data_IF_512011241511
#
_entry.id   IF_512011241511
#
_cell.length_a   1.000
_cell.length_b   1.000
_cell.length_c   1.000
_cell.angle_alpha   90.00
_cell.angle_beta   90.00
_cell.angle_gamma   90.00
#
_symmetry.space_group_name_H-M   'P 1'
#
loop_
_entity.id
_entity.type
_entity.pdbx_description
1 polymer ?
#
# COMPACT_ATOMS: atom_id res chain seq x y z
N UNK A 1 16.69 -1.34 -5.64
CA UNK A 1 16.17 -2.19 -7.40
C UNK A 1 16.54 -1.74 -8.70
N UNK A 2 16.70 -0.37 -8.87
CA UNK A 2 17.41 -0.25 -10.17
C UNK A 2 16.54 0.13 -11.10
N UNK A 3 14.85 -0.28 -11.03
CA UNK A 3 14.27 -0.10 -11.92
C UNK A 3 13.34 1.36 -11.99
N UNK A 4 13.56 2.05 -13.33
CA UNK A 4 12.72 3.24 -13.15
C UNK A 4 11.14 3.35 -13.15
N UNK A 5 10.49 3.49 -12.35
CA UNK A 5 9.36 3.68 -12.17
C UNK A 5 8.58 5.46 -12.94
N UNK A 6 7.59 5.14 -13.27
CA UNK A 6 7.21 6.49 -13.40
C UNK A 6 5.46 6.62 -13.45
N UNK A 7 5.48 7.44 -12.04
CA UNK A 7 4.22 8.03 -11.28
C UNK A 7 3.17 8.68 -11.91
N UNK A 8 1.98 8.62 -12.28
CA UNK A 8 1.18 9.58 -12.60
C UNK A 8 1.29 10.80 -11.47
N UNK A 9 1.02 12.08 -11.61
CA UNK A 9 1.02 13.04 -10.75
C UNK A 9 -0.40 13.25 -10.44
N UNK A 10 -1.02 12.75 -9.38
CA UNK A 10 -2.78 13.10 -9.17
C UNK A 10 -2.66 14.74 -8.47
N UNK A 11 -4.14 15.16 -9.24
CA UNK A 11 -4.59 16.58 -8.43
C UNK A 11 -4.26 16.99 -6.87
N UNK A 12 -4.57 15.81 -6.44
CA UNK A 12 -4.04 15.74 -4.74
C UNK A 12 -2.66 15.90 -4.72
N UNK A 13 -1.87 15.91 -5.13
CA UNK A 13 -0.47 15.44 -5.63
C UNK A 13 0.14 16.60 -5.77
N UNK A 14 -0.45 17.10 -6.98
CA UNK A 14 -0.17 18.17 -7.67
C UNK A 14 -0.48 19.85 -6.98
N UNK A 15 -1.30 19.69 -5.83
CA UNK A 15 -1.64 20.53 -4.88
C UNK A 15 -0.70 20.66 -4.21
N UNK A 16 -0.57 19.98 -3.38
CA UNK A 16 0.41 20.03 -2.39
C UNK A 16 2.17 20.41 -2.88
N UNK A 17 2.22 20.05 -4.02
CA UNK A 17 3.65 20.07 -4.67
C UNK A 17 3.56 21.75 -4.92
N UNK A 18 2.43 22.20 -5.32
CA UNK A 18 2.35 23.50 -5.56
C UNK A 18 2.04 24.55 -3.90
N UNK A 19 1.54 23.76 -3.15
CA UNK A 19 1.67 24.39 -1.83
C UNK A 19 2.92 24.53 -1.24
N UNK A 20 4.47 23.68 -1.35
CA UNK A 20 5.21 23.38 -0.57
C UNK A 20 6.35 24.03 -2.05
N UNK A 21 5.72 24.74 -3.00
CA UNK A 21 7.13 25.36 -3.96
C UNK A 21 7.96 23.86 -4.04
N UNK A 22 7.30 22.75 -4.77
CA UNK A 22 8.17 21.78 -4.61
C UNK A 22 7.92 20.13 -4.13
N UNK A 23 8.75 19.41 -4.25
CA UNK A 23 8.87 17.60 -3.79
C UNK A 23 9.20 18.27 -2.40
N UNK A 24 8.68 17.63 -1.42
CA UNK A 24 9.05 17.75 0.43
C UNK A 24 10.77 17.04 0.17
N UNK A 25 10.79 17.73 1.07
CA UNK A 25 12.29 17.29 1.30
C UNK A 25 12.55 15.50 1.95
N UNK A 26 13.43 14.84 1.53
CA UNK A 26 13.59 13.69 1.53
C UNK A 26 13.60 13.09 3.14
N UNK A 27 12.92 12.15 3.94
CA UNK A 27 13.01 11.73 4.72
C UNK A 27 13.65 10.50 4.54
N UNK A 28 14.21 9.54 6.32
CA UNK A 28 14.22 8.20 6.28
C UNK A 28 13.54 7.09 6.18
N UNK A 29 13.54 5.78 5.45
CA UNK A 29 12.78 5.16 6.35
C UNK A 29 12.15 4.96 7.67
N UNK A 30 12.92 5.11 8.30
CA UNK A 30 12.65 5.16 10.01
C UNK A 30 11.81 6.22 10.35
N UNK A 31 12.11 7.35 9.64
CA UNK A 31 11.33 8.69 9.99
C UNK A 31 9.91 8.64 9.09
N UNK A 32 9.59 7.88 7.92
CA UNK A 32 8.81 8.01 7.68
C UNK A 32 7.89 6.65 8.41
N UNK A 33 8.37 6.10 9.12
CA UNK A 33 7.58 4.65 9.60
C UNK A 33 7.09 5.22 10.90
N UNK A 34 7.80 5.88 11.62
CA UNK A 34 7.65 6.93 12.97
C UNK A 34 6.15 8.00 12.33
N UNK A 35 6.67 8.49 11.46
CA UNK A 35 5.35 9.07 11.36
C UNK A 35 4.17 9.20 11.08
N UNK A 36 4.16 7.88 10.11
CA UNK A 36 2.96 7.49 9.67
C UNK A 36 2.38 6.85 10.69
N UNK A 37 2.79 5.89 11.48
CA UNK A 37 1.98 5.46 13.11
C UNK A 37 1.55 6.72 13.28
N UNK A 38 2.22 7.78 13.98
CA UNK A 38 1.52 8.67 14.23
C UNK A 38 0.44 9.30 13.91
N UNK A 39 0.52 9.21 12.40
CA UNK A 39 -1.06 10.07 12.02
C UNK A 39 -1.84 8.86 11.80
N UNK A 40 -1.77 7.72 12.31
CA UNK A 40 -2.49 7.10 12.35
C UNK A 40 -3.43 6.86 13.63
N UNK A 41 -2.46 6.92 14.42
CA UNK A 41 -2.97 6.77 16.13
C UNK A 41 -4.08 8.00 16.20
N UNK A 42 -3.15 9.60 15.39
CA UNK A 42 -3.98 10.24 15.87
C UNK A 42 -5.57 10.24 14.87
N UNK A 43 -5.60 9.72 13.77
CA UNK A 43 -6.78 9.21 13.04
C UNK A 43 -7.53 8.22 14.04
N UNK A 44 -6.98 7.67 15.11
CA UNK A 44 -7.84 6.63 15.65
C UNK A 44 -8.09 5.16 15.12
N UNK A 45 -7.01 5.18 14.54
CA UNK A 45 -6.75 3.63 13.80
C UNK A 45 -6.21 2.37 14.84
N UNK A 46 -6.64 2.53 15.68
CA UNK A 46 -6.03 1.84 16.87
C UNK A 46 -7.34 0.70 17.16
N UNK A 47 -8.09 -0.16 16.18
CA UNK A 47 -8.14 -1.50 16.15
C UNK A 47 -7.28 -2.64 16.68
N UNK A 48 -8.18 -3.60 17.53
CA UNK A 48 -6.70 -4.54 17.93
C UNK A 48 -6.46 -5.65 17.05
N UNK A 49 -5.41 -5.57 16.81
CA UNK A 49 -5.69 -6.81 15.11
C UNK A 49 -4.10 -7.85 15.73
N UNK A 50 -4.19 -9.04 15.74
CA UNK A 50 -2.76 -9.42 15.69
C UNK A 50 -2.09 -9.52 14.49
N UNK A 51 -0.88 -9.57 15.06
CA UNK A 51 -0.08 -9.33 13.76
C UNK A 51 1.72 -9.44 14.61
N UNK A 52 2.58 -9.18 13.66
CA UNK A 52 3.67 -9.28 14.34
C UNK A 52 4.82 -7.81 14.33
N UNK A 53 5.80 -8.14 15.20
CA UNK A 53 6.76 -6.74 15.42
C UNK A 53 8.10 -7.33 15.52
N UNK A 54 9.14 -6.78 15.26
CA UNK A 54 10.44 -7.04 15.73
C UNK A 54 10.43 -6.15 16.96
N UNK A 55 10.92 -7.04 18.14
CA UNK A 55 11.35 -6.12 19.30
C UNK A 55 12.74 -6.61 19.42
N UNK A 56 13.45 -5.70 20.06
CA UNK A 56 14.94 -5.77 20.36
C UNK A 56 14.52 -5.88 22.05
N UNK A 57 15.06 -7.21 22.62
CA UNK A 57 15.14 -6.88 24.12
C UNK A 57 16.39 -5.73 24.60
N UNK A 58 16.53 -6.26 25.57
CA UNK A 58 17.72 -5.69 26.47
C UNK A 58 19.04 -5.61 25.83
N UNK A 59 19.71 -6.63 25.60
CA UNK A 59 20.84 -7.29 24.69
C UNK A 59 20.66 -6.87 23.26
N UNK A 60 19.54 -6.24 22.49
CA UNK A 60 19.79 -5.75 21.36
C UNK A 60 19.32 -6.67 20.70
N UNK A 61 18.85 -7.91 20.50
CA UNK A 61 18.68 -9.28 20.32
C UNK A 61 17.14 -8.78 19.88
N UNK A 62 17.20 -8.79 17.77
CA UNK A 62 16.15 -8.79 17.56
C UNK A 62 14.84 -9.88 17.14
N UNK A 63 13.47 -9.97 17.97
CA UNK A 63 12.76 -11.13 17.52
C UNK A 63 11.65 -10.61 17.02
N UNK A 64 10.79 -11.30 16.31
CA UNK A 64 9.79 -10.92 15.76
C UNK A 64 8.69 -12.13 16.67
N UNK A 65 7.80 -11.16 17.41
CA UNK A 65 6.92 -11.18 17.92
C UNK A 65 5.15 -11.41 17.58
N UNK A 66 4.07 -12.54 17.67
CA UNK A 66 3.39 -12.78 17.79
C UNK A 66 2.38 -12.13 18.44
N UNK A 67 1.66 -10.94 18.67
CA UNK A 67 0.62 -10.49 19.49
C UNK A 67 -0.36 -9.65 18.99
N UNK A 68 -0.90 -9.47 19.88
CA UNK A 68 -2.36 -8.35 19.44
C UNK A 68 -1.57 -6.66 19.72
N UNK A 69 -2.06 -6.08 18.95
CA UNK A 69 -1.38 -5.43 18.48
C UNK A 69 -2.66 -3.68 18.06
N UNK A 70 -2.26 -2.69 18.13
CA UNK A 70 -2.90 -1.51 17.87
C UNK A 70 -2.46 -1.62 16.28
N UNK A 71 -3.95 -1.32 15.60
CA UNK A 71 -3.54 -1.73 14.08
C UNK A 71 -2.45 -0.59 13.57
N UNK A 72 -2.24 1.30 13.84
CA UNK A 72 -1.66 1.80 13.93
C UNK A 72 0.04 1.28 14.01
N UNK A 73 0.43 0.44 15.65
CA UNK A 73 1.42 0.19 15.17
C UNK A 73 1.96 -0.73 14.76
N UNK A 74 1.35 -1.86 13.48
CA UNK A 74 1.34 -2.31 12.75
C UNK A 74 1.66 -1.46 11.04
N UNK A 75 1.57 -0.56 10.83
CA UNK A 75 1.31 -0.02 10.10
C UNK A 75 2.91 0.58 9.31
N UNK A 76 3.58 0.54 8.48
CA UNK A 76 4.62 0.76 7.62
C UNK A 76 4.38 1.16 6.19
N UNK A 77 5.88 1.73 5.57
CA UNK A 77 5.70 2.28 4.46
C UNK A 77 5.20 1.00 3.03
N UNK A 78 5.52 -0.29 3.56
CA UNK A 78 4.86 -1.55 2.76
C UNK A 78 3.51 -1.58 2.94
N UNK A 79 2.59 -1.11 4.20
CA UNK A 79 1.42 -0.77 4.27
C UNK A 79 1.20 0.03 3.21
N UNK A 80 1.47 1.18 3.07
CA UNK A 80 0.85 1.97 2.12
C UNK A 80 0.94 1.21 0.72
N UNK A 81 1.90 1.19 0.83
CA UNK A 81 2.36 0.20 -0.88
C UNK A 81 1.48 -0.79 -1.25
N UNK A 82 0.99 -1.72 -0.69
CA UNK A 82 -0.02 -2.24 -0.25
C UNK A 82 -1.58 -2.22 -0.55
N UNK A 83 -1.66 -1.06 0.36
CA UNK A 83 -3.16 -0.02 0.27
C UNK A 83 -3.21 -0.05 -1.16
N UNK A 84 -1.94 0.58 -1.87
CA UNK A 84 -2.32 1.62 -2.88
C UNK A 84 -2.84 0.37 -4.26
N UNK A 85 -1.83 -0.51 -3.98
CA UNK A 85 -1.74 -1.75 -5.02
C UNK A 85 -3.24 -1.91 -4.83
N UNK A 86 -3.50 -2.62 -3.86
CA UNK A 86 -5.27 -3.57 -3.25
C UNK A 86 -6.62 -2.33 -3.98
N UNK A 87 -6.06 -0.97 -3.49
CA UNK A 87 -7.05 -0.21 -4.22
C UNK A 87 -6.90 0.19 -5.67
N UNK A 88 -5.95 0.00 -6.51
CA UNK A 88 -6.18 0.02 -7.85
C UNK A 88 -6.66 -1.58 -8.77
N UNK A 89 -6.25 -2.41 -7.70
CA UNK A 89 -7.12 -3.70 -8.16
C UNK A 89 -8.11 -3.87 -7.93
N UNK A 90 -9.38 -3.17 -7.37
CA UNK A 90 -10.36 -2.79 -7.13
C UNK A 90 -11.28 -2.41 -8.31
N UNK A 91 -10.27 -1.62 -9.20
CA UNK A 91 -10.97 -0.75 -10.34
C UNK A 91 -11.11 -1.73 -11.67
N UNK A 92 -11.99 -2.06 -12.10
CA UNK A 92 -11.98 -2.89 -13.13
C UNK A 92 -11.45 -2.64 -14.72
N UNK A 93 -11.07 -1.27 -14.31
CA UNK A 93 -10.95 -0.30 -15.87
C UNK A 93 -9.11 -0.66 -15.76
N UNK A 94 -8.25 -0.75 -14.71
CA UNK A 94 -6.80 -1.03 -14.55
C UNK A 94 -6.97 -2.24 -14.31
N UNK A 95 -5.34 -2.04 -15.62
CA UNK A 95 -5.15 -3.50 -15.54
C UNK A 95 -3.60 -4.32 -14.64
N UNK A 96 -3.29 -5.33 -14.61
CA UNK A 96 -2.37 -5.53 -14.05
C UNK A 96 -1.14 -5.27 -14.21
N UNK A 97 -1.09 -4.84 -15.76
CA UNK A 97 0.43 -4.15 -16.19
C UNK A 97 0.76 -3.35 -16.17
N UNK A 98 -0.58 -2.00 -15.77
CA UNK A 98 -0.87 -0.72 -15.46
C UNK A 98 -0.22 -0.62 -14.44
N UNK A 99 -0.75 -1.64 -13.05
CA UNK A 99 -0.43 -2.07 -11.63
C UNK A 99 1.23 -1.67 -11.44
N UNK A 100 1.45 -2.76 -12.36
CA UNK A 100 3.02 -3.48 -12.32
C UNK A 100 4.29 -2.41 -12.67
N UNK A 101 3.47 -1.86 -13.84
CA UNK A 101 4.32 -0.44 -14.27
C UNK A 101 4.35 0.87 -13.06
N UNK A 102 3.30 1.22 -12.21
CA UNK A 102 3.19 1.97 -11.50
C UNK A 102 4.05 1.61 -10.05
N UNK A 103 3.97 0.55 -10.02
CA UNK A 103 4.28 -0.26 -8.41
C UNK A 103 5.81 -0.73 -8.60
N UNK A 104 6.50 -0.55 -10.16
CA UNK A 104 8.03 -1.74 -10.11
C UNK A 104 7.80 -2.75 -9.92
N UNK A 105 6.76 -3.90 -9.90
CA UNK A 105 6.75 -4.77 -9.67
C UNK A 105 6.66 -5.66 -11.02
N UNK A 106 7.71 -6.82 -10.94
CA UNK A 106 8.61 -7.66 -12.54
C UNK A 106 7.90 -8.80 -12.98
N UNK A 107 6.86 -9.27 -12.28
CA UNK A 107 5.70 -10.53 -12.20
C UNK A 107 4.82 -10.18 -11.60
N UNK A 108 3.48 -10.99 -12.16
CA UNK A 108 2.16 -11.09 -11.96
C UNK A 108 2.27 -11.50 -10.66
N UNK A 109 2.99 -12.77 -11.07
CA UNK A 109 2.79 -13.76 -9.65
C UNK A 109 2.89 -12.98 -8.28
N UNK A 110 3.99 -11.99 -8.42
CA UNK A 110 4.32 -11.43 -7.02
C UNK A 110 3.68 -10.06 -6.90
N UNK A 111 2.76 -9.32 -7.93
CA UNK A 111 2.10 -8.44 -7.61
C UNK A 111 0.71 -9.42 -7.26
N UNK A 112 0.15 -10.54 -7.18
CA UNK A 112 -1.16 -11.86 -6.60
C UNK A 112 -0.75 -11.76 -5.64
N UNK A 113 -0.07 -11.32 -4.73
CA UNK A 113 0.52 -11.72 -3.21
C UNK A 113 -0.47 -10.34 -2.41
N UNK A 114 -0.57 -9.04 -3.46
CA UNK A 114 -1.06 -7.84 -2.91
C UNK A 114 -2.78 -7.49 -3.68
N UNK A 115 -2.91 -8.79 -4.45
CA UNK A 115 -4.63 -8.94 -4.70
C UNK A 115 -5.19 -9.73 -4.14
N UNK A 116 -5.77 -9.51 -3.15
CA UNK A 116 -6.57 -10.25 -2.33
C UNK A 116 -7.92 -10.59 -2.92
N UNK A 117 -8.72 -9.91 -4.44
CA UNK A 117 -9.67 -10.56 -5.11
C UNK A 117 -9.87 -11.97 -4.78
N UNK A 118 -11.14 -12.65 -4.64
CA UNK A 118 -11.37 -14.28 -4.42
C UNK A 118 -11.90 -14.32 -6.08
N UNK A 119 -11.31 -15.74 -6.53
CA UNK A 119 -12.23 -16.10 -7.58
C UNK A 119 -13.28 -15.75 -8.43
N UNK A 120 -14.23 -15.67 -6.85
CA UNK A 120 -15.80 -15.49 -7.06
C UNK A 120 -16.03 -13.43 -7.32
N UNK A 121 -14.95 -12.97 -6.67
CA UNK A 121 -15.45 -11.53 -7.38
C UNK A 121 -14.56 -11.21 -8.75
N UNK A 122 -13.44 -11.75 -8.92
CA UNK A 122 -12.84 -12.00 -10.41
C UNK A 122 -14.14 -12.44 -11.38
N UNK A 123 -14.85 -13.02 -11.18
CA UNK A 123 -15.81 -13.72 -11.89
C UNK A 123 -17.15 -12.65 -11.81
N UNK A 124 -17.65 -12.54 -10.89
CA UNK A 124 -18.56 -11.18 -11.03
C UNK A 124 -18.14 -10.03 -11.86
N UNK A 125 -16.62 -9.37 -11.55
CA UNK A 125 -16.38 -8.45 -12.35
C UNK A 125 -15.93 -8.35 -13.69
N UNK A 126 -16.19 -10.17 -14.06
CA UNK A 126 -15.60 -10.51 -15.66
C UNK A 126 -17.32 -10.32 -16.23
N UNK A 127 -18.18 -10.80 -15.60
CA UNK A 127 -19.73 -10.83 -15.72
C UNK A 127 -19.97 -9.22 -16.05
N UNK A 128 -19.71 -8.57 -15.41
CA UNK A 128 -20.50 -7.06 -15.16
C UNK A 128 -19.80 -6.94 -16.59
N UNK A 129 -18.55 -6.87 -16.72
CA UNK A 129 -17.71 -6.24 -17.79
C UNK A 129 -18.00 -7.05 -19.49
N UNK A 130 -18.46 -8.17 -19.92
CA UNK A 130 -19.29 -9.08 -20.66
C UNK A 130 -20.42 -8.20 -20.80
N UNK A 131 -20.98 -7.75 -19.69
CA UNK A 131 -22.46 -7.18 -19.70
C UNK A 131 -22.38 -5.60 -20.48
N UNK A 132 -21.94 -5.21 -20.16
CA UNK A 132 -21.49 -3.71 -20.15
C UNK A 132 -21.13 -3.12 -21.54
N UNK A 133 -20.36 -4.18 -22.73
CA UNK A 133 -19.63 -3.82 -23.49
C UNK A 133 -21.06 -4.47 -24.71
N UNK A 134 -21.76 -4.48 -24.26
CA UNK A 134 -23.16 -4.70 -25.06
C UNK A 134 -24.27 -3.86 -25.16
N UNK A 135 -23.61 -2.36 -25.23
CA UNK A 135 -24.09 -1.45 -25.09
C UNK A 135 -23.46 -0.27 -25.81
#
# INVERSE_FOLDING_TARGET
TGKEVIIPILPETLEIIKKYNGLPNKISEQQYNYYIKKICELAQINESIEGHRVISNEEGIRRKTKSKYQKFELISSHTARRSFITNLSMNPNITNYEIMAVSGHSSTKTLELYVKSSNKERATSLKDKLLNNHQ
#
